data_IF_991056403558
#
_entry.id   IF_991056403558
#
_cell.length_a   1.000
_cell.length_b   1.000
_cell.length_c   1.000
_cell.angle_alpha   90.00
_cell.angle_beta   90.00
_cell.angle_gamma   90.00
#
_symmetry.space_group_name_H-M   'P 1'
#
loop_
_entity.id
_entity.type
_entity.pdbx_description
1 polymer ?
#
# COMPACT_ATOMS: atom_id res chain seq x y z
N UNK A 1 17.04 -32.92 22.96
CA UNK A 1 15.29 -32.58 22.88
C UNK A 1 15.27 -31.12 22.10
N UNK A 2 15.26 -31.00 21.09
CA UNK A 2 15.10 -30.01 20.02
C UNK A 2 14.09 -29.61 20.71
N UNK A 3 14.19 -27.65 20.72
CA UNK A 3 13.70 -27.24 21.07
C UNK A 3 12.17 -26.89 20.08
N UNK A 4 10.98 -27.08 19.92
CA UNK A 4 10.29 -26.52 19.10
C UNK A 4 10.49 -25.62 18.71
N UNK A 5 10.53 -24.70 18.07
CA UNK A 5 10.88 -23.64 17.16
C UNK A 5 9.38 -23.05 17.12
N UNK A 6 8.96 -22.11 18.17
CA UNK A 6 7.29 -21.64 18.34
C UNK A 6 7.12 -20.77 17.27
N UNK A 7 6.07 -21.33 16.08
CA UNK A 7 5.92 -20.72 15.02
C UNK A 7 4.02 -20.02 15.68
N UNK A 8 4.20 -19.34 16.87
CA UNK A 8 2.46 -19.15 16.83
C UNK A 8 1.96 -18.18 16.01
N UNK A 9 2.33 -17.31 15.12
CA UNK A 9 1.99 -16.44 13.89
C UNK A 9 2.06 -17.33 12.72
N UNK A 10 2.17 -18.54 12.62
CA UNK A 10 2.35 -19.46 11.66
C UNK A 10 3.29 -18.76 10.09
N UNK A 11 4.15 -17.71 10.50
CA UNK A 11 5.49 -17.64 9.64
C UNK A 11 5.80 -18.80 8.87
N UNK A 12 6.92 -19.32 9.66
CA UNK A 12 7.14 -20.40 8.85
C UNK A 12 6.28 -21.51 8.55
N UNK A 13 5.07 -21.82 8.74
CA UNK A 13 4.16 -23.10 7.68
C UNK A 13 4.26 -22.14 6.50
N UNK A 14 3.53 -20.79 6.65
CA UNK A 14 3.30 -20.01 5.51
C UNK A 14 4.48 -19.83 4.38
N UNK A 15 5.98 -19.31 4.81
CA UNK A 15 6.73 -19.15 4.11
C UNK A 15 7.98 -20.10 3.52
N UNK A 16 7.51 -21.56 4.14
CA UNK A 16 8.03 -22.39 3.63
C UNK A 16 7.76 -23.73 2.87
N UNK A 17 8.22 -24.66 2.52
CA UNK A 17 7.53 -26.03 1.69
C UNK A 17 5.89 -26.66 2.30
N UNK A 18 6.34 -26.46 3.92
CA UNK A 18 5.68 -26.74 5.09
C UNK A 18 4.01 -26.61 4.63
N UNK A 19 3.49 -25.40 3.39
CA UNK A 19 2.11 -25.02 3.28
C UNK A 19 1.58 -25.82 2.58
N UNK A 20 2.73 -27.09 1.79
CA UNK A 20 2.16 -27.67 0.68
C UNK A 20 1.10 -28.44 1.13
N UNK A 21 0.89 -28.73 1.99
CA UNK A 21 0.19 -29.73 1.97
C UNK A 21 -1.59 -29.47 2.60
N UNK A 22 -1.23 -27.97 2.98
CA UNK A 22 -2.53 -27.10 3.54
C UNK A 22 -3.34 -26.94 2.08
N UNK A 23 -2.45 -26.48 0.95
CA UNK A 23 -2.88 -25.82 -0.34
C UNK A 23 -3.59 -26.53 -0.89
N UNK A 24 -3.19 -27.94 -1.14
CA UNK A 24 -3.27 -29.15 -1.56
C UNK A 24 -4.73 -29.71 -1.01
N UNK A 25 -4.93 -29.81 0.65
CA UNK A 25 -6.17 -29.78 0.90
C UNK A 25 -7.33 -28.54 1.01
N UNK A 26 -6.77 -27.55 1.07
CA UNK A 26 -8.04 -26.41 0.24
C UNK A 26 -8.34 -26.43 -1.21
N UNK A 27 -7.56 -26.74 -1.94
CA UNK A 27 -7.75 -26.51 -3.90
C UNK A 27 -8.63 -28.35 -3.39
N UNK A 28 -8.42 -29.07 -3.11
CA UNK A 28 -9.51 -30.10 -2.87
C UNK A 28 -10.66 -30.28 -2.04
N UNK A 29 -10.32 -29.54 -1.08
CA UNK A 29 -11.97 -29.24 -1.06
C UNK A 29 -12.71 -28.63 -1.90
N UNK A 30 -12.31 -27.36 -2.52
CA UNK A 30 -12.69 -26.66 -3.44
C UNK A 30 -13.16 -27.32 -4.41
N UNK A 31 -12.69 -28.97 -4.80
CA UNK A 31 -12.84 -29.71 -6.30
C UNK A 31 -12.18 -29.58 -7.18
N UNK A 32 -10.78 -29.23 -6.50
CA UNK A 32 -9.61 -29.64 -7.71
C UNK A 32 -8.59 -30.26 -7.64
N UNK A 33 -7.62 -30.37 -8.08
CA UNK A 33 -6.25 -30.63 -7.82
C UNK A 33 -5.39 -29.95 -7.64
N UNK A 34 -3.73 -29.29 -6.65
CA UNK A 34 -2.65 -28.61 -6.96
C UNK A 34 -1.97 -29.33 -7.53
N UNK A 35 -1.49 -28.63 -8.45
CA UNK A 35 -0.50 -29.04 -9.70
C UNK A 35 0.75 -28.39 -9.14
N UNK A 36 0.75 -27.30 -8.61
CA UNK A 36 1.98 -26.66 -8.36
C UNK A 36 1.44 -25.26 -7.37
N UNK A 37 2.22 -24.76 -6.86
CA UNK A 37 1.99 -22.92 -6.43
C UNK A 37 3.92 -22.76 -6.28
N UNK A 38 3.42 -21.38 -6.09
CA UNK A 38 4.72 -20.52 -6.13
C UNK A 38 4.10 -19.34 -4.56
N UNK A 39 4.72 -19.22 -3.61
CA UNK A 39 4.73 -18.33 -2.66
C UNK A 39 4.88 -16.63 -3.31
N UNK A 40 4.26 -15.97 -3.33
CA UNK A 40 3.44 -14.74 -4.27
C UNK A 40 3.67 -13.63 -3.15
N UNK A 41 3.22 -13.61 -2.03
CA UNK A 41 3.55 -12.36 -1.02
C UNK A 41 3.49 -12.60 0.33
N UNK A 42 3.47 -12.05 1.31
CA UNK A 42 4.10 -12.29 2.79
C UNK A 42 4.04 -10.62 3.42
N UNK A 43 2.72 -11.09 4.56
CA UNK A 43 2.74 -9.75 5.28
C UNK A 43 2.54 -10.33 6.70
N UNK A 44 3.87 -10.55 7.32
CA UNK A 44 3.85 -11.04 8.22
C UNK A 44 4.07 -9.56 9.20
N UNK A 45 3.18 -9.76 10.45
CA UNK A 45 3.32 -9.54 12.07
C UNK A 45 4.17 -10.40 13.08
N UNK A 46 5.53 -10.55 13.25
CA UNK A 46 5.76 -11.17 14.14
C UNK A 46 5.04 -11.51 15.50
N UNK A 47 4.71 -12.69 15.44
CA UNK A 47 4.13 -13.43 17.24
C UNK A 47 2.76 -13.05 17.33
N UNK A 48 2.24 -12.29 16.41
CA UNK A 48 0.85 -11.75 16.20
C UNK A 48 0.16 -12.15 15.29
N UNK A 49 0.96 -12.27 13.88
CA UNK A 49 -0.51 -12.82 12.72
C UNK A 49 0.63 -13.00 11.11
N UNK A 50 0.49 -14.02 10.46
CA UNK A 50 0.98 -13.72 9.08
C UNK A 50 -0.16 -14.10 8.11
N UNK A 51 -0.14 -13.06 7.25
CA UNK A 51 -0.84 -13.47 6.20
C UNK A 51 -0.06 -13.90 4.48
N UNK A 52 -0.04 -15.03 4.08
CA UNK A 52 0.65 -15.26 2.58
C UNK A 52 -0.30 -15.41 1.53
N UNK A 53 -0.41 -15.17 -0.13
CA UNK A 53 -0.36 -15.47 -1.22
C UNK A 53 0.17 -16.30 -1.99
N UNK A 54 -0.37 -17.07 -2.57
CA UNK A 54 0.06 -18.29 -3.79
C UNK A 54 -0.51 -18.40 -4.71
N UNK A 55 0.29 -18.15 -6.21
CA UNK A 55 -0.10 -18.48 -6.78
C UNK A 55 -0.12 -19.92 -7.61
N UNK A 56 -1.67 -20.21 -7.90
CA UNK A 56 -1.01 -22.28 -8.33
C UNK A 56 -1.69 -22.54 -9.27
N UNK A 57 -1.25 -23.29 -9.98
CA UNK A 57 -1.58 -24.08 -11.20
C UNK A 57 -2.56 -25.53 -10.48
N UNK A 58 -3.93 -25.00 -10.98
CA UNK A 58 -4.85 -26.13 -10.42
C UNK A 58 -6.07 -26.75 -11.54
N UNK A 59 -5.57 -27.88 -11.59
CA UNK A 59 -6.76 -28.74 -12.06
C UNK A 59 -8.11 -28.90 -11.91
N UNK A 60 -8.94 -27.93 -12.56
CA UNK A 60 -10.68 -28.13 -11.56
C UNK A 60 -11.20 -29.45 -13.10
N UNK A 61 -12.57 -29.81 -12.42
CA UNK A 61 -13.13 -30.18 -13.40
C UNK A 61 -13.84 -29.92 -14.73
N UNK A 62 -13.16 -28.27 -15.12
CA UNK A 62 -13.92 -27.14 -15.98
C UNK A 62 -12.23 -26.97 -16.56
N UNK A 63 -10.92 -27.66 -16.61
CA UNK A 63 -10.05 -27.19 -17.03
C UNK A 63 -8.62 -26.94 -15.71
N UNK A 64 -7.54 -26.54 -16.69
CA UNK A 64 -6.48 -26.35 -15.68
C UNK A 64 -6.58 -24.80 -16.01
N UNK A 65 -6.02 -23.88 -14.82
CA UNK A 65 -6.40 -23.00 -14.22
C UNK A 65 -5.40 -22.11 -13.50
N UNK A 66 -4.56 -20.75 -13.43
CA UNK A 66 -4.31 -20.23 -12.56
C UNK A 66 -5.02 -19.20 -11.53
N UNK A 67 -4.60 -19.93 -10.29
CA UNK A 67 -5.82 -19.60 -8.94
C UNK A 67 -4.47 -18.78 -8.04
N UNK A 68 -5.16 -17.41 -7.32
CA UNK A 68 -4.43 -17.63 -6.25
C UNK A 68 -5.59 -17.65 -5.14
N UNK A 69 -4.45 -18.00 -4.00
CA UNK A 69 -4.72 -18.59 -2.79
C UNK A 69 -3.90 -17.28 -1.84
N UNK A 70 -4.96 -17.28 -0.63
CA UNK A 70 -4.69 -16.62 0.49
C UNK A 70 -4.78 -17.29 1.74
N UNK A 71 -3.98 -17.22 2.71
CA UNK A 71 -4.11 -17.94 3.55
C UNK A 71 -3.82 -17.36 4.86
N UNK A 72 -4.24 -17.19 6.61
CA UNK A 72 -4.13 -16.49 7.34
C UNK A 72 -3.56 -17.43 8.18
N UNK A 73 -2.66 -17.11 8.88
CA UNK A 73 -2.62 -17.40 10.57
C UNK A 73 -2.29 -16.53 11.77
N UNK A 74 -3.14 -16.75 13.10
CA UNK A 74 -2.60 -16.13 14.00
C UNK A 74 -2.56 -17.07 15.21
N UNK A 75 -1.60 -16.07 16.25
CA UNK A 75 -0.89 -16.59 17.86
C UNK A 75 -2.33 -16.39 18.64
N UNK A 76 -3.46 -15.41 18.41
CA UNK A 76 -4.50 -15.17 19.27
C UNK A 76 -5.63 -15.34 18.84
N UNK A 77 -5.98 -16.60 18.16
CA UNK A 77 -7.12 -17.00 17.17
C UNK A 77 -7.69 -16.58 16.05
N UNK A 78 -8.92 -16.76 15.93
CA UNK A 78 -9.84 -16.42 14.99
C UNK A 78 -10.20 -14.97 14.99
N UNK A 79 -10.42 -14.45 14.36
CA UNK A 79 -11.62 -13.20 13.92
C UNK A 79 -12.74 -13.10 13.52
N UNK A 80 -13.90 -12.63 13.58
CA UNK A 80 -15.08 -12.44 12.94
C UNK A 80 -15.58 -12.92 11.45
N UNK A 81 -14.65 -12.15 11.20
CA UNK A 81 -14.75 -12.00 9.23
C UNK A 81 -13.89 -13.88 8.49
N UNK A 82 -13.22 -14.09 9.21
CA UNK A 82 -12.63 -15.78 9.39
C UNK A 82 -13.63 -16.99 8.60
N UNK A 83 -15.13 -16.67 9.61
CA UNK A 83 -15.48 -17.32 9.39
C UNK A 83 -16.46 -17.25 7.91
N UNK A 84 -15.96 -16.00 7.27
CA UNK A 84 -16.03 -15.87 5.40
C UNK A 84 -15.30 -16.95 4.79
N UNK A 85 -14.50 -17.45 5.11
CA UNK A 85 -13.74 -18.52 4.43
C UNK A 85 -13.30 -19.74 4.83
N UNK A 86 -12.52 -20.68 4.19
CA UNK A 86 -12.48 -21.98 4.96
C UNK A 86 -11.26 -22.41 5.80
N UNK A 87 -11.42 -23.04 7.09
CA UNK A 87 -10.45 -22.69 7.97
C UNK A 87 -9.89 -24.35 8.03
N UNK A 88 -8.83 -24.65 7.98
CA UNK A 88 -7.70 -25.68 8.13
C UNK A 88 -7.19 -25.85 9.13
N UNK A 89 -7.27 -27.09 9.96
CA UNK A 89 -6.39 -27.40 11.18
C UNK A 89 -5.05 -28.26 10.70
N UNK A 90 -4.17 -27.19 11.36
CA UNK A 90 -2.43 -28.06 11.24
C UNK A 90 -1.90 -28.18 12.79
N UNK A 91 -2.32 -29.32 13.43
CA UNK A 91 -1.48 -29.15 14.89
C UNK A 91 -2.41 -28.88 15.40
N UNK A 92 -1.86 -27.65 16.95
CA UNK A 92 -2.67 -27.09 17.58
C UNK A 92 -3.07 -25.58 16.81
N UNK A 93 -3.18 -25.59 15.73
CA UNK A 93 -2.97 -23.96 15.08
C UNK A 93 -4.23 -23.86 13.24
N UNK A 94 -5.03 -23.15 13.83
CA UNK A 94 -6.26 -22.78 12.26
C UNK A 94 -5.08 -22.04 11.86
N UNK A 95 -5.73 -22.62 10.50
CA UNK A 95 -5.71 -21.55 8.97
C UNK A 95 -6.43 -21.14 8.79
N UNK A 96 -6.41 -19.71 8.07
CA UNK A 96 -7.76 -19.69 7.13
C UNK A 96 -7.40 -19.35 5.81
N UNK A 97 -8.07 -20.07 4.68
CA UNK A 97 -7.95 -20.11 3.71
C UNK A 97 -8.78 -19.73 2.98
N UNK A 98 -8.57 -18.85 1.14
CA UNK A 98 -9.60 -18.22 0.48
C UNK A 98 -8.73 -18.20 -0.78
N UNK A 99 -9.67 -18.79 -1.66
CA UNK A 99 -9.39 -18.82 -3.32
C UNK A 99 -9.85 -17.16 -3.86
N UNK A 100 -8.71 -16.27 -4.13
CA UNK A 100 -9.88 -15.17 -5.34
C UNK A 100 -10.56 -15.32 -5.74
N UNK A 101 -11.43 -14.52 -5.91
CA UNK A 101 -11.63 -13.15 -5.04
C UNK A 101 -12.41 -13.55 -3.91
N UNK A 102 -12.79 -14.42 -3.12
CA UNK A 102 -13.33 -14.42 -2.22
C UNK A 102 -12.25 -13.90 -0.71
N UNK A 103 -11.97 -13.14 -0.64
CA UNK A 103 -11.25 -12.38 0.45
C UNK A 103 -12.30 -12.24 1.88
N UNK A 104 -11.96 -13.10 2.78
CA UNK A 104 -13.26 -12.66 3.90
C UNK A 104 -13.15 -11.38 4.51
N UNK A 105 -11.74 -10.88 4.41
CA UNK A 105 -12.30 -8.96 4.88
C UNK A 105 -12.35 -7.64 3.44
N UNK A 106 -12.89 -8.34 2.32
CA UNK A 106 -13.14 -7.51 1.19
C UNK A 106 -14.23 -8.20 0.49
N UNK A 107 -15.48 -7.68 1.06
CA UNK A 107 -16.98 -7.91 0.66
C UNK A 107 -17.00 -7.45 -1.02
N UNK A 108 -17.06 -6.80 -0.80
CA UNK A 108 -17.00 -6.45 -3.00
C UNK A 108 -16.37 -6.97 -3.31
N UNK A 109 -14.95 -7.50 -3.27
CA UNK A 109 -13.52 -8.07 -4.14
C UNK A 109 -14.50 -9.34 -5.28
N UNK A 110 -15.72 -9.66 -5.05
CA UNK A 110 -16.04 -10.75 -5.75
C UNK A 110 -16.72 -9.88 -7.00
N UNK A 111 -17.51 -9.14 -6.40
CA UNK A 111 -17.86 -8.05 -7.78
C UNK A 111 -17.13 -7.37 -8.42
N UNK A 112 -16.46 -6.40 -7.89
CA UNK A 112 -14.97 -5.87 -8.51
C UNK A 112 -13.94 -6.71 -9.28
N UNK A 113 -14.19 -8.26 -9.43
CA UNK A 113 -13.29 -8.74 -10.16
C UNK A 113 -13.94 -9.06 -10.83
N UNK A 114 -15.21 -9.01 -11.79
CA UNK A 114 -15.69 -9.53 -12.94
C UNK A 114 -16.22 -8.55 -13.62
N UNK A 115 -16.02 -7.87 -14.71
CA UNK A 115 -16.96 -7.36 -15.80
C UNK A 115 -18.28 -7.37 -15.76
N UNK A 116 -18.97 -8.39 -15.99
CA UNK A 116 -20.54 -8.54 -16.62
C UNK A 116 -20.72 -7.78 -14.42
N UNK A 117 -20.57 -7.88 -13.97
CA UNK A 117 -21.14 -7.55 -12.23
C UNK A 117 -20.59 -5.96 -12.62
N UNK A 118 -19.47 -5.40 -12.83
CA UNK A 118 -19.07 -4.75 -13.19
C UNK A 118 -19.59 -3.39 -13.75
N UNK A 119 -20.18 -4.06 -14.93
CA UNK A 119 -21.16 -3.29 -16.03
C UNK A 119 -22.67 -2.42 -15.45
N UNK A 120 -23.26 -3.38 -14.39
CA UNK A 120 -24.20 -2.76 -13.77
C UNK A 120 -24.06 -1.74 -13.00
N UNK A 121 -22.91 -1.56 -12.21
CA UNK A 121 -22.77 -0.33 -12.03
C UNK A 121 -22.14 0.46 -12.34
N UNK A 122 -21.45 0.60 -13.57
CA UNK A 122 -20.66 1.40 -14.32
C UNK A 122 -21.99 1.92 -15.04
N UNK A 123 -23.04 1.52 -15.48
CA UNK A 123 -23.80 1.66 -16.11
C UNK A 123 -24.55 2.64 -15.21
N UNK A 124 -25.08 2.27 -13.72
CA UNK A 124 -25.55 3.26 -13.01
C UNK A 124 -24.31 4.94 -12.80
N UNK A 125 -23.25 4.76 -12.65
CA UNK A 125 -22.61 6.01 -12.45
C UNK A 125 -22.33 6.40 -13.80
N UNK A 126 -22.29 6.72 -15.03
CA UNK A 126 -22.44 6.66 -15.98
C UNK A 126 -23.68 7.62 -17.14
N UNK A 127 -25.31 6.81 -16.21
CA UNK A 127 -26.21 6.97 -16.30
C UNK A 127 -26.30 6.70 -17.97
N UNK A 128 -25.74 5.97 -18.58
CA UNK A 128 -25.63 5.15 -19.70
C UNK A 128 -25.32 3.82 -19.49
N UNK A 129 -26.60 2.90 -20.28
CA UNK A 129 -26.30 0.92 -20.47
C UNK A 129 -24.63 0.87 -21.02
N UNK A 130 -23.46 0.78 -20.18
CA UNK A 130 -22.29 -0.11 -20.23
C UNK A 130 -22.20 -1.75 -20.17
N UNK A 131 -22.41 -2.25 -21.68
CA UNK A 131 -22.16 -3.54 -21.61
C UNK A 131 -21.06 -4.23 -21.05
N UNK A 132 -21.27 -5.45 -20.50
CA UNK A 132 -19.68 -6.16 -19.74
C UNK A 132 -18.89 -6.53 -21.00
N UNK A 133 -19.01 -6.90 -22.26
CA UNK A 133 -17.67 -6.60 -22.85
C UNK A 133 -16.79 -5.12 -23.76
N UNK A 134 -17.41 -4.19 -23.04
CA UNK A 134 -16.70 -2.82 -22.99
C UNK A 134 -16.01 -2.26 -21.54
N UNK A 135 -16.16 -3.56 -20.60
CA UNK A 135 -15.35 -3.30 -19.12
C UNK A 135 -14.13 -4.14 -19.55
N UNK A 136 -13.11 -2.95 -19.17
CA UNK A 136 -12.00 -4.20 -19.17
C UNK A 136 -11.60 -3.58 -17.73
N UNK A 137 -10.90 -4.58 -16.42
CA UNK A 137 -11.26 -4.06 -15.49
C UNK A 137 -9.44 -4.46 -15.46
N UNK A 138 -8.30 -3.64 -14.72
CA UNK A 138 -7.08 -3.73 -14.45
C UNK A 138 -6.94 -4.00 -13.30
N UNK A 139 -6.39 -4.91 -12.22
CA UNK A 139 -6.36 -4.89 -10.91
C UNK A 139 -4.80 -4.26 -10.72
N UNK A 140 -5.05 -2.92 -9.71
CA UNK A 140 -3.58 -2.13 -9.75
C UNK A 140 -2.89 -2.41 -8.47
N UNK A 141 -3.84 -2.88 -7.65
CA UNK A 141 -2.80 -3.80 -6.21
C UNK A 141 -4.22 -4.20 -5.41
N UNK A 142 -3.89 -5.64 -4.91
CA UNK A 142 -4.55 -6.31 -3.87
C UNK A 142 -3.65 -6.52 -2.73
N UNK A 143 -4.30 -6.21 -2.01
CA UNK A 143 -3.40 -5.93 -0.23
C UNK A 143 -4.34 -7.40 0.21
N UNK A 144 -3.92 -8.34 0.42
CA UNK A 144 -4.55 -9.33 1.22
C UNK A 144 -5.54 -8.93 2.31
N UNK A 145 -6.84 -9.06 2.62
CA UNK A 145 -7.29 -8.52 4.03
C UNK A 145 -7.42 -7.39 4.37
N UNK A 146 -7.08 -6.92 3.24
CA UNK A 146 -6.66 -4.76 3.65
C UNK A 146 -7.30 -4.13 2.62
N UNK A 147 -6.98 -4.35 1.54
CA UNK A 147 -7.75 -3.06 0.34
C UNK A 147 -7.38 -4.05 -1.18
N UNK A 148 -8.42 -4.08 -2.07
CA UNK A 148 -8.10 -4.03 -3.41
C UNK A 148 -7.77 -2.53 -4.52
N UNK A 149 -7.47 -2.44 -5.64
CA UNK A 149 -7.79 -1.05 -6.17
C UNK A 149 -7.76 -1.71 -7.60
N UNK A 150 -8.25 -1.53 -8.66
CA UNK A 150 -8.89 -1.88 -9.73
C UNK A 150 -9.28 -1.00 -10.53
N UNK A 151 -8.68 -0.77 -11.53
CA UNK A 151 -8.62 0.15 -12.99
C UNK A 151 -10.00 -0.23 -13.86
N UNK A 152 -10.68 0.33 -13.63
CA UNK A 152 -12.13 0.09 -14.59
C UNK A 152 -12.07 1.06 -15.62
N UNK A 153 -12.03 0.44 -16.95
CA UNK A 153 -11.89 1.04 -18.43
C UNK A 153 -12.91 0.67 -18.50
N UNK A 154 -14.00 1.85 -19.61
CA UNK A 154 -15.34 1.89 -20.19
C UNK A 154 -14.87 2.17 -21.63
N UNK A 155 -14.81 1.46 -22.91
CA UNK A 155 -14.93 1.92 -24.31
C UNK A 155 -16.20 2.31 -24.50
N UNK A 156 -16.82 3.17 -25.20
CA UNK A 156 -18.47 3.69 -25.34
C UNK A 156 -18.62 4.19 -26.56
N UNK A 157 -19.55 3.82 -27.62
CA UNK A 157 -19.57 4.89 -28.82
C UNK A 157 -20.82 6.22 -28.17
N UNK A 158 -20.46 7.42 -27.97
CA UNK A 158 -21.30 8.38 -27.88
C UNK A 158 -21.76 9.16 -29.49
N UNK A 159 -23.28 10.51 -28.77
CA UNK A 159 -22.94 11.66 -30.09
C UNK A 159 -21.91 12.21 -30.83
N UNK A 160 -20.86 12.10 -30.11
CA UNK A 160 -19.74 12.78 -30.60
C UNK A 160 -18.65 11.49 -31.21
N UNK A 161 -18.43 10.47 -31.25
CA UNK A 161 -18.00 9.64 -31.67
C UNK A 161 -17.71 8.20 -30.68
N UNK A 162 -16.68 7.23 -30.56
CA UNK A 162 -16.42 6.48 -29.66
C UNK A 162 -15.41 7.22 -28.40
N UNK A 163 -15.65 6.90 -27.26
CA UNK A 163 -14.97 7.83 -26.08
C UNK A 163 -14.92 6.93 -25.27
N UNK A 164 -13.76 7.39 -24.04
CA UNK A 164 -13.01 6.23 -23.20
C UNK A 164 -13.95 6.45 -21.60
N UNK A 165 -13.87 6.20 -20.76
CA UNK A 165 -13.81 6.73 -19.63
C UNK A 165 -13.02 5.58 -18.67
N UNK A 166 -12.39 6.08 -17.76
CA UNK A 166 -11.42 5.57 -16.29
C UNK A 166 -12.20 5.72 -14.85
N UNK A 167 -12.59 4.61 -14.58
CA UNK A 167 -12.52 4.76 -13.21
C UNK A 167 -11.67 4.00 -12.12
N UNK A 168 -10.90 4.33 -11.10
CA UNK A 168 -10.76 3.87 -10.08
C UNK A 168 -11.68 2.95 -8.69
N UNK A 169 -11.85 1.39 -8.57
CA UNK A 169 -12.56 1.38 -7.57
C UNK A 169 -11.55 0.18 -6.69
N UNK A 170 -11.94 1.22 -5.11
CA UNK A 170 -11.24 0.83 -4.07
C UNK A 170 -12.28 -0.35 -3.92
N UNK A 171 -12.12 -1.53 -3.20
CA UNK A 171 -12.13 -2.03 -2.52
C UNK A 171 -12.33 -2.41 -1.01
N UNK A 172 -12.88 -2.19 -0.48
CA UNK A 172 -12.55 -1.86 1.49
C UNK A 172 -12.82 -2.53 2.54
N UNK A 173 -12.65 -3.06 3.27
CA UNK A 173 -13.27 -3.48 4.48
C UNK A 173 -13.80 -2.97 5.15
N UNK A 174 -15.09 -3.13 5.58
CA UNK A 174 -16.68 -2.73 6.48
C UNK A 174 -16.32 -1.29 6.79
N UNK A 175 -15.20 -1.94 8.43
CA UNK A 175 -14.53 -1.05 9.33
C UNK A 175 -14.89 0.20 9.12
N UNK A 176 -13.33 0.05 7.62
CA UNK A 176 -12.70 1.32 6.86
C UNK A 176 -13.81 2.35 6.11
N UNK A 177 -14.51 1.89 5.28
CA UNK A 177 -15.22 2.37 4.16
C UNK A 177 -15.87 3.84 4.30
N UNK A 178 -17.11 3.70 5.44
CA UNK A 178 -17.39 5.28 5.69
C UNK A 178 -16.71 5.97 5.59
N UNK A 179 -15.43 6.00 6.84
CA UNK A 179 -14.32 6.41 7.52
C UNK A 179 -13.52 7.15 5.92
N UNK A 180 -13.15 6.13 4.96
CA UNK A 180 -12.70 6.33 3.64
C UNK A 180 -13.81 7.61 2.88
N UNK A 181 -14.47 7.19 2.72
CA UNK A 181 -15.24 8.17 1.85
C UNK A 181 -15.78 9.51 2.22
N UNK A 182 -15.68 9.62 3.86
CA UNK A 182 -15.89 10.78 4.22
C UNK A 182 -14.45 11.58 4.38
N UNK A 183 -13.63 11.02 3.97
CA UNK A 183 -11.99 12.16 4.10
C UNK A 183 -11.97 12.79 2.26
N UNK A 184 -12.76 11.77 1.74
CA UNK A 184 -12.77 11.86 -0.09
C UNK A 184 -13.40 13.24 -0.18
N UNK A 185 -14.44 13.14 0.44
CA UNK A 185 -15.73 14.56 0.89
C UNK A 185 -15.34 15.39 1.38
N UNK A 186 -14.50 15.37 2.43
CA UNK A 186 -13.81 16.49 2.57
C UNK A 186 -12.99 17.30 2.34
N UNK A 187 -11.99 16.69 1.35
CA UNK A 187 -11.46 17.15 0.66
C UNK A 187 -11.51 17.83 -0.60
N UNK A 188 -12.47 17.27 -1.18
CA UNK A 188 -13.16 17.52 -2.18
C UNK A 188 -13.96 19.07 -1.77
N UNK A 189 -15.04 19.04 -0.86
CA UNK A 189 -15.49 20.00 -0.16
C UNK A 189 -14.68 21.29 0.07
N UNK A 190 -13.21 20.77 -0.11
CA UNK A 190 -12.34 22.43 0.15
C UNK A 190 -12.14 22.72 -0.71
N UNK A 191 -12.02 21.98 -2.06
CA UNK A 191 -11.00 22.43 -3.32
C UNK A 191 -9.79 21.76 -3.54
N UNK A 192 -9.66 20.79 -2.62
CA UNK A 192 -7.66 20.18 -2.94
C UNK A 192 -8.52 18.77 -3.99
N UNK A 193 -7.37 18.60 -4.96
CA UNK A 193 -7.62 18.22 -5.63
C UNK A 193 -7.42 16.63 -6.00
N UNK A 194 -8.17 16.17 -4.92
CA UNK A 194 -8.43 14.67 -4.66
C UNK A 194 -9.88 14.12 -5.76
N UNK A 195 -9.66 12.74 -5.99
CA UNK A 195 -10.65 11.79 -6.82
C UNK A 195 -11.88 12.48 -6.36
N UNK A 196 -13.07 12.41 -7.44
CA UNK A 196 -14.58 12.66 -6.82
C UNK A 196 -14.51 11.38 -6.81
N UNK A 197 -15.62 11.37 -5.88
CA UNK A 197 -16.52 10.04 -5.40
C UNK A 197 -17.38 9.66 -6.42
N UNK A 198 -17.49 8.63 -7.50
CA UNK A 198 -18.50 8.65 -8.87
C UNK A 198 -19.92 7.36 -8.11
N UNK A 199 -19.44 6.65 -7.16
CA UNK A 199 -20.49 6.40 -6.47
C UNK A 199 -19.36 5.48 -5.13
N UNK A 200 -20.75 4.67 -4.30
CA UNK A 200 -20.16 4.06 -3.02
C UNK A 200 -21.17 3.01 -3.68
N UNK A 201 -21.01 1.64 -2.87
CA UNK A 201 -21.79 0.57 -2.79
C UNK A 201 -22.29 -0.02 -1.23
N UNK A 202 -23.06 -0.74 -1.30
CA UNK A 202 -22.97 -1.54 -0.04
C UNK A 202 -22.34 -2.07 0.64
N UNK A 203 -22.08 -3.61 -0.17
CA UNK A 203 -20.90 -4.14 -0.03
C UNK A 203 -19.35 -3.25 -0.65
N UNK A 204 -18.99 -2.02 0.28
CA UNK A 204 -17.66 -1.33 0.33
C UNK A 204 -17.12 -1.20 -0.82
N UNK A 205 -17.71 -0.79 -1.92
CA UNK A 205 -16.96 -0.31 -3.49
C UNK A 205 -17.06 1.18 -3.09
N UNK A 206 -16.07 1.86 -3.49
CA UNK A 206 -15.49 3.17 -3.36
C UNK A 206 -15.03 3.56 -4.58
N UNK A 207 -16.22 3.95 -5.73
CA UNK A 207 -15.61 4.29 -7.47
C UNK A 207 -15.42 5.61 -7.73
N UNK A 208 -13.95 5.53 -8.12
CA UNK A 208 -13.47 7.32 -8.54
C UNK A 208 -13.34 7.82 -9.30
N UNK A 209 -12.76 8.61 -9.51
CA UNK A 209 -12.88 8.87 -10.86
C UNK A 209 -11.41 9.21 -11.32
N UNK A 210 -10.86 8.71 -12.32
CA UNK A 210 -9.53 9.76 -12.77
C UNK A 210 -8.97 10.85 -12.68
N UNK A 211 -7.90 10.99 -11.85
CA UNK A 211 -7.18 12.48 -11.50
C UNK A 211 -6.51 12.41 -12.84
N UNK A 212 -6.41 14.03 -13.43
CA UNK A 212 -6.00 14.77 -14.38
C UNK A 212 -4.15 14.35 -14.40
N UNK A 213 -3.49 14.45 -15.61
CA UNK A 213 -2.02 14.50 -15.71
C UNK A 213 -1.84 13.30 -15.18
N UNK A 214 -0.28 13.22 -15.39
CA UNK A 214 0.46 11.79 -14.89
C UNK A 214 1.34 11.69 -13.28
N UNK A 215 1.42 10.61 -12.66
CA UNK A 215 1.97 10.38 -11.41
C UNK A 215 3.65 11.08 -11.52
N UNK A 216 3.78 11.86 -10.20
CA UNK A 216 4.78 12.38 -10.15
C UNK A 216 6.14 11.31 -10.35
N UNK A 217 5.64 10.08 -9.62
CA UNK A 217 6.42 9.29 -9.67
C UNK A 217 7.18 8.82 -11.07
N UNK A 218 6.60 9.23 -12.22
CA UNK A 218 7.26 8.66 -13.62
C UNK A 218 7.49 10.36 -14.19
N UNK A 219 7.19 11.16 -13.59
CA UNK A 219 7.53 13.21 -13.97
C UNK A 219 8.43 13.20 -13.37
N UNK A 220 8.77 12.58 -12.59
CA UNK A 220 10.51 12.82 -11.67
C UNK A 220 11.60 12.05 -12.70
N UNK A 221 11.52 11.80 -13.60
CA UNK A 221 12.46 11.22 -15.04
C UNK A 221 12.22 11.57 -15.90
N UNK A 222 11.60 13.54 -16.11
CA UNK A 222 11.31 13.32 -16.97
C UNK A 222 12.50 14.87 -16.96
N UNK A 223 12.98 15.62 -18.37
CA UNK A 223 14.39 16.55 -18.40
C UNK A 223 13.61 17.77 -17.92
N UNK A 224 12.55 18.39 -17.53
CA UNK A 224 11.48 19.65 -17.47
C UNK A 224 11.69 19.24 -15.90
N UNK A 225 11.45 19.95 -15.10
CA UNK A 225 10.93 19.94 -13.75
C UNK A 225 9.21 20.09 -14.01
N UNK A 226 8.90 18.84 -12.63
CA UNK A 226 7.64 18.16 -12.94
C UNK A 226 6.70 18.89 -12.17
N UNK A 227 6.87 19.54 -10.69
CA UNK A 227 6.60 20.81 -9.82
C UNK A 227 7.78 21.44 -9.04
N UNK A 228 7.65 22.79 -8.26
CA UNK A 228 8.59 22.98 -7.65
C UNK A 228 8.12 22.36 -6.12
N UNK A 229 9.46 22.52 -5.06
CA UNK A 229 9.46 22.42 -3.76
C UNK A 229 8.27 23.37 -3.22
N UNK A 230 7.51 24.29 -3.47
CA UNK A 230 6.69 25.60 -2.73
C UNK A 230 5.12 24.98 -3.19
N UNK A 231 5.23 24.12 -4.40
CA UNK A 231 4.06 23.91 -4.34
C UNK A 231 4.03 22.62 -4.26
N UNK A 232 4.71 21.32 -3.52
CA UNK A 232 4.69 20.73 -3.04
C UNK A 232 4.29 20.89 -1.60
N UNK A 233 4.42 21.90 -0.86
CA UNK A 233 4.35 22.89 0.33
C UNK A 233 2.83 23.39 0.67
N UNK A 234 2.37 23.94 -0.90
CA UNK A 234 1.52 24.34 -1.08
C UNK A 234 -0.03 23.43 -1.27
N UNK A 235 0.55 22.38 -1.67
CA UNK A 235 -0.77 21.37 -1.54
C UNK A 235 -1.02 20.95 0.05
N UNK A 236 -0.11 20.46 0.85
CA UNK A 236 -0.32 20.06 2.27
C UNK A 236 -0.77 21.57 3.07
N UNK A 237 -0.77 22.60 2.93
CA UNK A 237 -1.51 24.07 3.08
C UNK A 237 -2.62 23.86 2.79
N UNK A 238 -2.92 23.52 1.81
CA UNK A 238 -4.36 23.59 0.94
C UNK A 238 -5.58 22.54 1.76
N UNK A 239 -5.13 21.65 2.13
CA UNK A 239 -5.78 20.99 3.32
C UNK A 239 -6.85 21.85 4.46
N UNK A 240 -7.76 21.21 4.47
CA UNK A 240 -8.83 21.82 5.52
C UNK A 240 -8.24 21.54 7.00
N UNK A 241 -9.02 22.70 7.74
CA UNK A 241 -8.76 22.64 9.21
C UNK A 241 -9.59 21.13 9.70
N UNK A 242 -11.22 21.37 9.32
CA UNK A 242 -11.25 19.92 9.95
C UNK A 242 -10.24 18.29 9.57
N UNK A 243 -9.56 18.42 8.82
CA UNK A 243 -8.24 17.12 9.16
C UNK A 243 -8.01 17.24 10.35
N UNK A 244 -7.45 17.95 10.27
CA UNK A 244 -6.77 17.65 12.29
C UNK A 244 -7.66 17.41 13.41
N UNK A 245 -9.30 17.43 13.11
CA UNK A 245 -10.11 16.83 14.10
C UNK A 245 -10.53 15.50 13.65
N UNK A 246 -9.92 15.12 12.69
CA UNK A 246 -9.75 13.52 12.42
C UNK A 246 -9.10 12.33 13.42
N UNK A 247 -9.44 11.16 13.21
CA UNK A 247 -8.81 10.29 14.36
C UNK A 247 -7.18 10.45 14.00
N UNK A 248 -6.59 10.48 14.71
CA UNK A 248 -5.06 10.80 14.96
C UNK A 248 -4.69 9.31 14.26
N UNK A 249 -3.32 8.89 13.50
CA UNK A 249 -2.77 7.59 12.77
C UNK A 249 -1.21 8.23 13.40
N UNK A 250 -0.66 7.18 14.03
CA UNK A 250 0.31 7.34 14.39
C UNK A 250 1.46 7.39 13.14
N UNK A 251 2.23 8.10 13.10
CA UNK A 251 3.16 8.54 12.06
C UNK A 251 4.56 6.91 12.31
N UNK A 252 4.63 7.22 10.82
CA UNK A 252 5.39 5.98 10.72
C UNK A 252 6.75 5.70 11.10
N UNK A 253 7.25 6.93 12.04
CA UNK A 253 8.12 7.36 13.07
C UNK A 253 7.83 6.48 14.79
N UNK A 254 6.54 6.57 14.92
CA UNK A 254 6.38 5.97 16.77
C UNK A 254 6.04 4.75 16.13
N UNK A 255 6.70 3.90 14.62
CA UNK A 255 6.32 2.45 15.03
C UNK A 255 7.50 1.92 14.75
N UNK A 256 8.64 2.85 14.71
CA UNK A 256 10.27 2.30 14.12
C UNK A 256 10.48 1.42 14.51
N UNK A 257 10.47 0.73 15.84
CA UNK A 257 10.44 -0.28 16.81
C UNK A 257 9.76 -1.88 16.12
N UNK A 258 8.87 -1.55 15.53
CA UNK A 258 8.12 -2.56 14.94
C UNK A 258 8.57 -2.88 13.58
N UNK A 259 9.04 -1.54 12.43
CA UNK A 259 9.48 -1.80 11.50
C UNK A 259 10.77 -2.67 11.53
N UNK A 260 11.74 -2.13 12.50
CA UNK A 260 12.83 -2.69 13.33
C UNK A 260 12.82 -4.27 13.22
N UNK A 261 12.11 -4.85 14.12
CA UNK A 261 12.34 -6.16 14.65
C UNK A 261 11.58 -6.91 12.90
N UNK A 262 10.54 -6.65 12.25
CA UNK A 262 10.41 -6.99 10.74
C UNK A 262 11.25 -7.35 10.09
N UNK A 263 12.35 -6.49 10.09
CA UNK A 263 13.31 -6.19 8.93
C UNK A 263 14.28 -7.28 10.00
N UNK A 264 14.83 -7.59 11.01
CA UNK A 264 15.63 -8.16 11.82
C UNK A 264 15.32 -9.08 11.48
N UNK A 265 13.67 -9.93 11.52
CA UNK A 265 13.24 -11.52 11.45
C UNK A 265 13.84 -11.80 10.18
N UNK A 266 13.34 -11.17 9.19
CA UNK A 266 14.20 -11.35 7.81
C UNK A 266 15.64 -11.33 7.15
N UNK A 267 16.08 -10.66 8.16
CA UNK A 267 17.75 -10.41 7.85
C UNK A 267 18.39 -10.21 9.13
N UNK A 268 18.86 -11.07 9.85
CA UNK A 268 19.62 -11.15 11.25
C UNK A 268 20.46 -10.27 10.78
N UNK A 269 21.16 -10.52 10.14
CA UNK A 269 22.55 -9.83 9.48
C UNK A 269 22.96 -8.79 10.09
N UNK A 270 21.69 -7.66 9.95
CA UNK A 270 21.73 -6.18 9.91
C UNK A 270 20.81 -5.93 11.39
N UNK A 271 20.54 -6.53 12.22
CA UNK A 271 20.26 -5.84 13.73
C UNK A 271 20.82 -5.28 14.07
N UNK A 272 22.42 -5.18 14.44
CA UNK A 272 23.08 -4.07 15.34
C UNK A 272 22.76 -2.58 14.29
N UNK A 273 22.93 -2.51 13.39
CA UNK A 273 22.86 -1.42 12.43
C UNK A 273 21.34 -1.36 12.54
N UNK A 274 20.37 -1.55 12.77
CA UNK A 274 18.37 -1.50 12.81
C UNK A 274 18.36 -0.64 13.79
N UNK A 275 18.85 -1.39 14.86
CA UNK A 275 18.92 -1.21 17.01
C UNK A 275 19.80 0.31 16.70
N UNK A 276 20.95 0.44 16.07
CA UNK A 276 21.44 1.31 16.61
C UNK A 276 20.84 3.10 15.89
N UNK A 277 20.04 2.57 14.61
CA UNK A 277 19.34 3.71 13.91
C UNK A 277 18.06 3.90 14.38
N UNK A 278 17.56 2.83 14.74
CA UNK A 278 16.00 2.91 15.81
C UNK A 278 16.11 3.55 16.79
N UNK A 279 17.60 3.44 17.43
CA UNK A 279 17.54 4.32 18.82
C UNK A 279 18.10 5.47 18.40
N UNK A 280 19.03 6.05 17.73
CA UNK A 280 19.34 7.40 17.22
C UNK A 280 17.52 8.40 16.71
N UNK A 281 17.15 7.94 15.92
CA UNK A 281 15.86 8.14 15.22
C UNK A 281 15.05 8.46 16.85
N UNK A 282 14.77 7.07 17.67
CA UNK A 282 13.71 7.45 18.90
C UNK A 282 14.71 8.52 19.63
N UNK A 283 15.96 8.75 20.37
CA UNK A 283 16.25 9.62 20.84
C UNK A 283 16.25 11.24 20.45
N UNK A 284 16.41 10.95 18.97
CA UNK A 284 16.68 12.25 18.60
C UNK A 284 15.00 13.05 18.30
N UNK A 285 14.38 12.08 18.17
CA UNK A 285 12.10 12.67 17.73
C UNK A 285 11.74 12.80 19.38
N UNK A 286 12.37 12.19 20.45
CA UNK A 286 11.67 12.26 21.58
C UNK A 286 11.59 13.68 22.29
N UNK A 287 12.22 14.71 21.87
CA UNK A 287 11.60 16.13 21.95
C UNK A 287 11.17 16.83 21.38
N UNK A 288 10.61 16.51 20.82
CA UNK A 288 9.27 16.86 19.45
C UNK A 288 8.35 16.22 19.55
N UNK A 289 6.76 17.37 20.26
CA UNK A 289 5.66 17.43 20.69
C UNK A 289 4.87 16.28 19.32
N UNK A 290 3.86 15.92 19.49
CA UNK A 290 2.66 15.24 18.42
C UNK A 290 2.42 16.63 17.63
N UNK A 291 2.46 16.54 16.64
CA UNK A 291 1.63 17.99 15.37
C UNK A 291 -0.03 17.80 15.95
N UNK A 292 -0.98 18.96 15.30
CA UNK A 292 -1.76 18.77 15.31
C UNK A 292 -2.46 19.73 13.70
N UNK A 293 -1.23 19.94 13.03
CA UNK A 293 -1.58 20.11 11.68
C UNK A 293 -2.43 19.35 10.34
N UNK A 294 -3.20 19.84 9.61
CA UNK A 294 -3.58 18.82 8.39
C UNK A 294 -2.77 18.16 7.78
N UNK A 295 -2.60 16.51 7.90
CA UNK A 295 -1.92 15.95 7.38
C UNK A 295 -1.95 15.11 6.18
N UNK A 296 -1.05 14.75 5.24
CA UNK A 296 -2.27 13.63 4.31
C UNK A 296 -1.60 12.17 4.70
N UNK A 297 -0.29 12.05 5.60
CA UNK A 297 0.10 11.07 6.17
C UNK A 297 0.88 9.98 5.25
N UNK A 298 1.04 9.83 3.72
CA UNK A 298 0.99 9.31 3.08
C UNK A 298 1.76 10.07 1.89
N UNK A 299 2.39 11.68 2.01
CA UNK A 299 2.58 11.96 1.44
C UNK A 299 4.10 11.23 0.54
N UNK A 300 3.69 10.38 -0.69
CA UNK A 300 4.67 10.28 -1.18
C UNK A 300 4.85 10.72 -3.46
N UNK A 301 5.82 10.15 -4.07
CA UNK A 301 5.47 10.77 -5.69
C UNK A 301 4.51 9.66 -6.23
N UNK A 302 3.94 8.76 -5.68
CA UNK A 302 3.08 7.83 -5.75
C UNK A 302 1.67 8.29 -5.62
N UNK A 303 1.77 9.53 -4.91
CA UNK A 303 -0.04 9.65 -4.66
C UNK A 303 -0.29 11.22 -5.37
N UNK A 304 0.64 11.66 -5.91
CA UNK A 304 0.96 13.45 -6.48
C UNK A 304 0.37 12.93 -8.10
N UNK A 305 -0.36 13.86 -8.83
CA UNK A 305 -0.16 14.06 -10.08
C UNK A 305 0.20 15.27 -10.41
N UNK A 306 1.12 15.65 -11.48
CA UNK A 306 1.46 16.40 -12.12
C UNK A 306 1.00 16.63 -13.65
N UNK A 307 0.96 18.18 -14.08
CA UNK A 307 0.74 18.38 -15.34
C UNK A 307 1.12 19.80 -15.66
N UNK A 308 1.78 19.61 -16.59
CA UNK A 308 2.45 21.55 -16.92
C UNK A 308 3.50 22.10 -16.20
N UNK A 309 4.13 21.21 -15.30
CA UNK A 309 4.83 21.89 -14.33
C UNK A 309 4.11 22.23 -12.73
N UNK A 310 2.87 21.98 -12.95
CA UNK A 310 2.02 21.57 -11.86
C UNK A 310 1.13 20.53 -11.20
N UNK A 311 1.08 21.22 -9.48
CA UNK A 311 0.35 19.84 -8.90
C UNK A 311 -1.37 19.59 -9.54
N UNK A 312 -1.41 19.06 -9.58
CA UNK A 312 -2.87 18.91 -10.37
C UNK A 312 -3.72 17.54 -9.59
N UNK A 313 -3.71 16.62 -8.67
CA UNK A 313 -3.83 15.58 -8.28
C UNK A 313 -3.27 14.72 -7.07
N UNK A 314 -4.29 14.82 -5.87
CA UNK A 314 -3.78 14.34 -5.05
C UNK A 314 -4.32 12.57 -4.45
N UNK A 315 -3.95 11.74 -4.56
CA UNK A 315 -4.32 10.34 -4.55
C UNK A 315 -4.24 10.01 -3.26
N UNK A 316 -4.81 8.74 -2.62
CA UNK A 316 -4.53 7.79 -1.40
C UNK A 316 -4.94 8.70 0.37
N UNK A 317 -5.59 9.38 -0.03
CA UNK A 317 -6.31 10.50 0.97
C UNK A 317 -7.01 9.90 2.13
N UNK A 318 -6.35 8.11 2.59
CA UNK A 318 -7.34 7.63 3.33
C UNK A 318 -6.73 7.55 4.75
N UNK A 319 -5.55 8.22 4.59
CA UNK A 319 -4.69 8.22 5.66
C UNK A 319 -4.57 9.72 6.33
N UNK A 320 -5.17 10.81 6.00
CA UNK A 320 -5.17 12.24 6.42
C UNK A 320 -5.96 11.94 7.51
N UNK A 321 -5.32 13.07 8.63
CA UNK A 321 -5.37 13.54 9.98
C UNK A 321 -4.17 14.83 10.75
N UNK A 322 -4.57 14.52 11.62
CA UNK A 322 -3.99 15.65 12.33
C UNK A 322 -2.15 14.84 12.27
N UNK A 323 -0.88 16.14 12.01
CA UNK A 323 0.39 15.54 12.61
C UNK A 323 0.96 16.46 12.38
N UNK A 324 2.49 15.95 11.81
CA UNK A 324 3.68 17.54 12.00
C UNK A 324 3.79 17.11 10.01
N UNK A 325 4.06 18.43 9.67
CA UNK A 325 4.02 18.70 8.11
C UNK A 325 5.37 17.77 7.75
N UNK A 326 6.35 17.98 8.60
CA UNK A 326 7.23 17.24 8.50
C UNK A 326 7.39 15.49 8.68
N UNK A 327 5.89 14.73 8.85
CA UNK A 327 6.42 13.53 8.22
C UNK A 327 5.87 13.54 6.60
N UNK A 328 5.01 14.31 6.02
CA UNK A 328 4.42 14.32 5.09
C UNK A 328 5.81 14.57 4.19
N UNK A 329 6.38 15.62 4.74
CA UNK A 329 7.90 15.91 3.85
C UNK A 329 8.83 14.87 3.82
N UNK A 330 9.11 14.35 5.09
CA UNK A 330 9.76 13.25 5.23
C UNK A 330 9.65 11.62 4.60
N UNK A 331 7.94 11.52 4.16
CA UNK A 331 7.26 10.74 3.41
C UNK A 331 8.32 10.50 2.08
N UNK A 332 7.90 12.05 1.69
CA UNK A 332 8.59 11.87 0.01
C UNK A 332 10.31 12.38 -0.19
N UNK A 333 10.91 12.44 0.69
CA UNK A 333 12.33 12.04 0.68
C UNK A 333 12.64 11.16 1.23
N UNK A 334 12.23 10.48 1.85
CA UNK A 334 12.28 9.17 2.14
C UNK A 334 12.06 8.01 0.66
N UNK A 335 10.96 8.00 0.19
CA UNK A 335 10.45 7.89 -1.25
C UNK A 335 11.67 7.85 -2.26
N UNK A 336 11.52 9.41 -2.71
CA UNK A 336 12.89 9.49 -3.58
C UNK A 336 14.17 8.95 -3.30
N UNK A 337 14.56 8.49 -2.25
CA UNK A 337 15.70 8.36 -1.66
C UNK A 337 16.01 6.75 -1.53
N UNK A 338 14.85 5.74 -1.87
CA UNK A 338 14.86 4.69 -2.12
C UNK A 338 14.30 4.17 -3.49
N UNK A 339 14.47 5.40 -4.42
CA UNK A 339 13.97 4.62 -5.82
C UNK A 339 15.00 3.89 -6.20
N UNK A 340 14.99 3.19 -6.94
CA UNK A 340 15.88 1.52 -7.31
C UNK A 340 16.12 1.35 -8.63
N UNK A 341 16.91 0.01 -9.07
CA UNK A 341 16.75 0.27 -10.37
C UNK A 341 17.09 1.56 -11.50
N UNK A 342 17.55 2.41 -11.05
CA UNK A 342 17.57 3.82 -11.93
C UNK A 342 18.74 3.37 -12.79
N UNK A 343 18.90 4.13 -14.00
CA UNK A 343 20.28 4.19 -14.92
C UNK A 343 20.76 5.56 -14.37
N UNK A 344 22.26 5.92 -15.19
CA UNK A 344 22.74 6.51 -14.72
C UNK A 344 22.13 8.45 -14.33
N UNK A 345 21.25 8.48 -15.51
CA UNK A 345 20.56 9.55 -16.06
C UNK A 345 19.09 9.98 -14.90
N UNK A 346 18.60 8.93 -14.51
CA UNK A 346 17.17 9.21 -13.93
C UNK A 346 18.24 8.90 -12.05
N UNK A 347 19.12 8.48 -12.11
CA UNK A 347 19.81 8.52 -10.54
C UNK A 347 20.21 9.89 -10.81
N UNK A 348 21.15 10.97 -11.87
CA UNK A 348 21.47 12.02 -11.58
C UNK A 348 20.08 13.06 -11.59
N UNK A 349 18.96 12.71 -11.94
CA UNK A 349 17.64 13.57 -12.24
C UNK A 349 16.87 13.89 -10.56
N UNK A 350 16.75 12.14 -9.84
CA UNK A 350 16.35 12.37 -8.61
C UNK A 350 17.14 13.11 -7.09
N UNK A 351 18.31 13.13 -7.96
CA UNK A 351 19.32 13.44 -7.02
C UNK A 351 19.72 15.10 -6.77
N UNK A 352 18.79 15.40 -7.86
CA UNK A 352 19.34 17.17 -8.31
C UNK A 352 17.98 17.55 -8.12
N UNK A 353 16.77 16.90 -7.96
CA UNK A 353 15.57 17.23 -7.49
C UNK A 353 15.74 17.08 -6.01
N UNK A 354 16.29 16.14 -5.44
CA UNK A 354 16.26 16.12 -3.64
C UNK A 354 17.32 17.62 -3.24
N UNK A 355 18.41 17.50 -4.34
CA UNK A 355 18.99 18.46 -3.93
C UNK A 355 18.68 20.18 -4.15
N UNK A 356 17.58 20.27 -4.45
CA UNK A 356 16.68 21.43 -4.80
C UNK A 356 15.84 21.46 -3.94
N UNK A 357 15.18 20.64 -3.74
CA UNK A 357 13.67 20.64 -2.86
C UNK A 357 13.63 20.45 -1.72
N UNK A 358 14.64 19.41 -0.78
CA UNK A 358 15.10 19.92 0.24
C UNK A 358 15.64 20.58 1.47
N UNK A 359 16.12 21.74 0.60
CA UNK A 359 16.87 22.66 1.34
C UNK A 359 15.61 23.73 1.39
N UNK A 360 14.37 23.63 0.38
CA UNK A 360 12.96 24.20 0.71
C UNK A 360 12.44 24.07 1.89
N UNK A 361 11.98 22.71 1.75
CA UNK A 361 11.67 21.61 3.04
C UNK A 361 12.30 22.55 4.57
N UNK A 362 13.68 22.52 4.66
CA UNK A 362 14.42 23.33 5.78
C UNK A 362 14.07 24.28 6.15
N UNK A 363 13.39 25.29 5.28
CA UNK A 363 13.42 26.17 5.79
C UNK A 363 11.28 26.15 5.99
N UNK A 364 10.92 25.15 5.89
CA UNK A 364 9.55 24.94 6.46
C UNK A 364 9.22 24.22 7.39
N UNK A 365 10.29 23.47 8.01
CA UNK A 365 10.30 22.52 8.83
C UNK A 365 11.82 22.42 9.57
N UNK A 366 11.82 21.63 11.03
CA UNK A 366 13.18 21.62 11.30
C UNK A 366 13.90 20.63 10.69
N UNK A 367 15.20 21.02 10.19
CA UNK A 367 16.08 20.12 9.32
C UNK A 367 16.21 18.71 10.02
N UNK A 368 16.41 18.36 10.90
CA UNK A 368 16.97 17.41 11.74
C UNK A 368 15.70 17.00 11.71
N UNK A 369 14.48 17.01 12.25
CA UNK A 369 13.22 16.26 12.28
C UNK A 369 12.97 15.52 11.30
N UNK A 370 13.33 16.60 10.19
CA UNK A 370 13.44 15.88 8.90
C UNK A 370 13.52 15.05 8.24
N UNK A 371 15.13 14.51 8.71
CA UNK A 371 16.06 13.04 8.29
C UNK A 371 15.50 12.33 8.82
N UNK A 372 15.44 12.35 10.29
CA UNK A 372 15.06 11.12 11.43
C UNK A 372 14.08 11.15 11.07
N UNK A 373 12.46 11.90 10.58
CA UNK A 373 11.66 10.77 10.28
C UNK A 373 11.56 10.51 8.90
N UNK A 374 12.33 10.67 8.34
CA UNK A 374 12.36 10.25 6.55
C UNK A 374 13.22 8.59 6.89
N UNK A 375 14.28 9.04 7.62
CA UNK A 375 15.14 7.74 7.98
C UNK A 375 14.00 6.66 8.44
N UNK A 376 13.09 6.87 9.33
CA UNK A 376 11.84 5.88 9.92
C UNK A 376 11.45 5.99 8.86
N UNK A 377 10.92 6.41 7.86
CA UNK A 377 10.07 6.07 7.14
C UNK A 377 10.83 5.13 5.84
N UNK A 378 12.24 5.58 5.87
CA UNK A 378 13.13 4.14 4.57
C UNK A 378 13.27 3.20 5.47
N UNK A 379 13.38 3.00 7.01
CA UNK A 379 13.27 1.74 7.29
C UNK A 379 11.92 1.07 7.33
N UNK A 380 10.78 1.43 7.59
CA UNK A 380 9.50 0.35 6.97
C UNK A 380 9.30 0.36 5.44
N UNK A 381 9.91 1.09 4.43
CA UNK A 381 9.85 0.58 3.41
C UNK A 381 10.72 -0.44 3.40
N UNK A 382 11.92 -0.75 4.22
CA UNK A 382 12.88 -1.73 4.05
C UNK A 382 11.83 -3.10 4.14
N UNK A 383 11.16 -3.42 4.87
CA UNK A 383 10.25 -4.53 4.95
C UNK A 383 9.81 -5.07 3.53
N UNK A 384 9.62 -4.37 2.41
CA UNK A 384 8.76 -4.47 0.94
C UNK A 384 9.65 -5.33 0.52
N UNK A 385 10.58 -5.39 -0.15
CA UNK A 385 11.20 -6.64 -0.89
C UNK A 385 11.06 -7.91 -0.10
N UNK A 386 11.04 -8.25 1.00
CA UNK A 386 10.81 -9.59 1.68
C UNK A 386 9.56 -9.88 1.10
N UNK A 387 8.55 -8.83 1.54
CA UNK A 387 7.21 -8.82 1.96
C UNK A 387 6.50 -9.10 -0.05
N UNK A 388 6.97 -8.41 -0.49
CA UNK A 388 6.99 -8.60 -2.11
C UNK A 388 7.81 -9.53 -2.78
N UNK A 389 8.40 -10.64 -2.06
CA UNK A 389 9.07 -11.97 -2.50
C UNK A 389 10.22 -11.51 -3.50
N UNK A 390 10.76 -10.27 -3.55
CA UNK A 390 11.36 -9.81 -5.01
C UNK A 390 12.83 -10.90 -5.30
N UNK A 391 13.07 -11.02 -6.60
CA UNK A 391 14.62 -11.95 -6.71
C UNK A 391 15.44 -11.28 -5.89
N UNK A 392 15.80 -9.98 -6.12
CA UNK A 392 17.13 -9.84 -5.08
C UNK A 392 16.67 -9.49 -3.93
N UNK A 393 15.89 -9.35 -3.49
CA UNK A 393 15.12 -8.13 -1.93
C UNK A 393 16.32 -8.42 -0.71
N UNK A 394 16.78 -9.60 -0.18
CA UNK A 394 18.28 -9.19 0.59
C UNK A 394 19.12 -7.78 -0.16
N UNK A 395 19.45 -7.58 -1.45
CA UNK A 395 20.51 -6.67 -1.70
C UNK A 395 19.99 -5.03 -1.91
N UNK A 396 18.39 -5.34 -2.50
CA UNK A 396 17.36 -4.15 -2.17
C UNK A 396 17.32 -3.63 -0.60
N UNK A 397 17.10 -4.87 -0.28
CA UNK A 397 16.77 -4.36 1.28
C UNK A 397 18.15 -3.65 2.02
N UNK A 398 19.77 -4.00 1.93
CA UNK A 398 20.47 -3.43 2.16
C UNK A 398 20.49 -1.82 1.68
N UNK A 399 20.48 -1.68 0.33
CA UNK A 399 20.46 -0.25 -0.11
C UNK A 399 19.26 0.24 0.38
N UNK A 400 18.23 -0.30 0.45
CA UNK A 400 17.02 0.81 1.50
C UNK A 400 18.14 1.24 3.16
N UNK A 401 18.38 0.36 3.52
CA UNK A 401 19.20 0.78 5.24
C UNK A 401 20.13 1.75 4.92
N UNK A 402 20.26 1.57 3.86
CA UNK A 402 22.07 2.68 3.68
C UNK A 402 21.32 4.33 3.19
N UNK A 403 20.28 4.49 2.38
CA UNK A 403 19.45 5.30 2.61
C UNK A 403 18.74 6.23 3.81
N UNK A 404 18.58 5.21 4.72
CA UNK A 404 17.97 5.59 6.34
C UNK A 404 19.59 5.92 6.99
N UNK A 405 20.63 5.04 6.98
CA UNK A 405 22.02 5.70 7.49
C UNK A 405 22.53 6.88 7.21
N UNK A 406 22.56 7.01 5.65
CA UNK A 406 22.67 8.27 4.85
C UNK A 406 22.30 9.70 5.77
N UNK A 407 20.51 9.37 5.69
CA UNK A 407 19.85 10.17 6.66
C UNK A 407 19.95 10.99 8.00
N UNK A 408 20.21 9.51 8.78
CA UNK A 408 20.82 9.82 10.08
C UNK A 408 22.06 10.72 10.23
N UNK A 409 23.09 10.09 9.02
CA UNK A 409 24.90 10.96 9.51
C UNK A 409 24.52 12.51 9.32
N UNK A 410 23.14 12.98 8.54
CA UNK A 410 23.60 14.45 8.17
C UNK A 410 23.30 14.86 9.47
N UNK A 411 22.66 14.23 10.22
CA UNK A 411 21.95 15.17 11.64
C UNK A 411 22.83 14.44 12.70
N UNK A 412 23.73 14.21 13.01
CA UNK A 412 25.10 13.80 13.82
C UNK A 412 25.60 14.54 13.55
#
# INVERSE_FOLDING_TARGET
>A
MSATVQDPDGSRLLTTDQVAPLLAAAVSHAGGHLVSWQLDHVDANPNQSTTATYTAVVDWPFGRRNELLGVSARANGRTPTDERAEIFVDGDREAVVWLYPRDPDLPGLARAAYPEDMSRLLSGVMGVPVPPDRVRLDMIGYRPRRRAVLRATTDLVGPQGPYRTVFYVKVLRETLFEEVRRRHELLRGAGVPAPRVAAATPDCLLVLDELPGIPLSKAIFDPEPPCTAEQLIWVLDSMPRPVSELPRRAPWADSIQHYTEMVIKAMPTLEHRLRWLAEEISTGLAPIPPGHEPTHGDFHEGQIHVSGGQICGLLDVDTIGPGRRADDLACLVAHLSTVQRMNAQQAARVRHLLSTWVPVFDERVDPTELRLRAAAVVISLATGPYRGQEPNWQAETVGIVDAAETLVSQVL
#
